data_IF_928385376862
#
_entry.id   IF_928385376862
#
_cell.length_a   1.000
_cell.length_b   1.000
_cell.length_c   1.000
_cell.angle_alpha   90.00
_cell.angle_beta   90.00
_cell.angle_gamma   90.00
#
_symmetry.space_group_name_H-M   'P 1'
#
loop_
_entity.id
_entity.type
_entity.pdbx_description
1 polymer ?
#
# COMPACT_ATOMS: atom_id res chain seq x y z
N UNK A 1 15.84 27.99 -5.42
CA UNK A 1 14.59 27.38 -5.73
C UNK A 1 15.13 26.71 -6.48
N UNK A 2 13.90 24.88 -6.43
CA UNK A 2 14.06 23.71 -6.88
C UNK A 2 13.83 24.54 -8.28
N UNK A 3 14.28 24.08 -9.67
CA UNK A 3 13.86 24.32 -10.79
C UNK A 3 12.83 23.36 -11.62
N UNK A 4 11.48 23.22 -11.77
CA UNK A 4 10.35 22.76 -11.77
C UNK A 4 11.15 21.95 -14.16
N UNK A 5 10.69 20.81 -13.75
CA UNK A 5 10.65 19.87 -15.64
C UNK A 5 9.50 20.65 -16.03
N UNK A 6 9.46 21.07 -16.71
CA UNK A 6 8.58 21.62 -17.70
C UNK A 6 7.15 20.04 -18.30
N UNK A 7 7.44 19.43 -17.95
CA UNK A 7 6.84 18.07 -18.58
C UNK A 7 5.82 17.58 -17.40
N UNK A 8 5.73 18.11 -16.55
CA UNK A 8 4.62 17.44 -15.55
C UNK A 8 3.10 17.68 -16.12
N UNK A 9 2.28 16.75 -15.86
CA UNK A 9 0.99 17.03 -16.29
C UNK A 9 0.05 16.19 -15.21
N UNK A 10 -0.84 16.29 -15.15
CA UNK A 10 -1.55 15.58 -14.57
C UNK A 10 -1.97 14.07 -14.41
N UNK A 11 -1.42 13.77 -15.16
CA UNK A 11 -1.29 12.54 -15.82
C UNK A 11 0.22 11.77 -15.48
N UNK A 12 1.06 12.59 -14.58
CA UNK A 12 2.09 11.85 -14.23
C UNK A 12 1.75 11.37 -12.74
N UNK A 13 2.48 10.07 -12.56
CA UNK A 13 2.57 8.94 -11.66
C UNK A 13 2.11 10.02 -9.96
N UNK A 14 2.89 11.05 -9.92
CA UNK A 14 1.62 12.05 -8.84
C UNK A 14 1.42 12.96 -9.68
N UNK A 15 -0.22 12.84 -9.41
CA UNK A 15 -0.99 13.92 -9.74
C UNK A 15 -0.56 15.37 -9.16
N UNK A 16 -0.23 16.12 -10.23
CA UNK A 16 0.47 17.30 -9.95
C UNK A 16 0.14 18.26 -8.93
N UNK A 17 -1.30 17.88 -8.75
CA UNK A 17 -2.32 18.89 -8.14
C UNK A 17 -1.93 18.29 -6.44
N UNK A 18 -1.36 17.17 -6.53
CA UNK A 18 -1.09 16.62 -5.02
C UNK A 18 0.05 16.83 -4.26
N UNK A 19 1.03 17.01 -5.35
CA UNK A 19 2.60 17.57 -5.00
C UNK A 19 2.56 18.66 -4.63
N UNK A 20 1.72 19.41 -5.29
CA UNK A 20 1.62 20.96 -4.84
C UNK A 20 0.95 21.13 -4.08
N UNK A 21 -0.19 20.83 -3.55
CA UNK A 21 -0.97 20.90 -2.25
C UNK A 21 0.36 20.43 -1.00
N UNK A 22 0.73 19.01 -1.14
CA UNK A 22 1.83 18.40 -0.12
C UNK A 22 3.00 18.99 0.00
N UNK A 23 3.62 20.22 -1.10
CA UNK A 23 4.79 21.04 -0.44
C UNK A 23 4.33 22.92 0.33
N UNK A 24 2.63 22.80 0.27
CA UNK A 24 2.81 23.77 1.04
C UNK A 24 1.72 23.28 2.68
N UNK A 25 1.70 21.92 3.03
CA UNK A 25 1.32 21.10 4.18
C UNK A 25 2.38 21.26 5.08
N UNK A 26 2.44 22.23 5.88
CA UNK A 26 3.18 22.40 7.47
C UNK A 26 2.68 22.73 8.80
N UNK A 27 1.46 21.91 8.77
CA UNK A 27 0.43 21.69 10.20
C UNK A 27 0.48 22.95 10.64
N UNK A 28 0.80 24.24 9.89
CA UNK A 28 -0.10 25.44 10.48
C UNK A 28 -0.89 26.24 9.52
N UNK A 29 -1.09 26.25 8.56
CA UNK A 29 -1.92 26.50 7.36
C UNK A 29 -3.38 25.79 7.47
N UNK A 30 -4.38 26.49 7.10
CA UNK A 30 -5.80 25.33 6.91
C UNK A 30 -5.89 25.61 5.31
N UNK A 31 -7.21 24.61 5.18
CA UNK A 31 -7.22 24.37 3.90
C UNK A 31 -7.45 24.97 3.08
N UNK A 32 -8.09 26.06 3.61
CA UNK A 32 -8.57 27.03 2.96
C UNK A 32 -7.86 28.34 2.39
N UNK A 33 -6.83 28.09 3.18
CA UNK A 33 -5.38 29.02 3.34
C UNK A 33 -4.21 28.45 1.68
N UNK A 34 -4.41 27.03 2.14
CA UNK A 34 -3.52 26.69 0.69
C UNK A 34 -4.09 26.61 -0.45
N UNK A 35 -5.73 26.33 -0.40
CA UNK A 35 -6.34 26.88 -1.73
C UNK A 35 -6.30 28.44 -2.29
N UNK A 36 -6.41 29.45 -1.61
CA UNK A 36 -6.15 30.81 -1.90
C UNK A 36 -4.77 30.71 -2.48
N UNK A 37 -3.33 29.93 -1.64
CA UNK A 37 -2.39 30.22 -2.18
C UNK A 37 -1.79 29.55 -3.59
N UNK A 38 -2.36 28.46 -3.84
CA UNK A 38 -2.57 27.71 -4.81
C UNK A 38 -3.55 27.95 -6.17
N UNK A 39 -4.31 28.70 -5.77
CA UNK A 39 -5.67 28.96 -6.73
C UNK A 39 -6.15 27.90 -6.49
N UNK A 40 -7.03 27.45 -5.84
CA UNK A 40 -7.67 25.99 -5.55
C UNK A 40 -8.90 25.96 -4.98
N UNK A 41 -9.60 24.85 -4.86
CA UNK A 41 -11.23 25.40 -4.41
C UNK A 41 -10.61 24.34 -2.80
N UNK A 42 -11.08 24.60 -2.00
CA UNK A 42 -10.83 23.95 -0.48
C UNK A 42 -11.69 22.65 -1.06
N UNK A 43 -12.26 22.35 -1.54
CA UNK A 43 -12.49 20.80 -2.01
C UNK A 43 -11.42 20.01 -2.68
N UNK A 44 -11.12 21.34 -3.52
CA UNK A 44 -9.74 19.89 -5.12
C UNK A 44 -8.40 19.88 -3.58
N UNK A 45 -8.22 20.69 -2.98
CA UNK A 45 -7.07 20.47 -1.40
C UNK A 45 -7.36 19.41 -0.86
N UNK A 46 -8.69 19.39 -0.32
CA UNK A 46 -8.99 18.12 0.65
C UNK A 46 -9.08 17.10 -0.14
N UNK A 47 -9.35 16.92 -1.10
CA UNK A 47 -8.98 15.64 -2.12
C UNK A 47 -8.11 15.30 -2.69
N UNK A 48 -6.97 16.49 -2.73
CA UNK A 48 -5.64 16.43 -2.77
C UNK A 48 -4.82 15.17 -1.45
N UNK A 49 -5.41 15.48 -0.50
CA UNK A 49 -5.14 15.23 1.15
C UNK A 49 -5.74 13.57 1.10
N UNK A 50 -7.04 13.50 0.61
CA UNK A 50 -7.25 11.94 0.99
C UNK A 50 -6.36 11.22 0.48
N UNK A 51 -6.22 11.74 -1.61
CA UNK A 51 -5.36 10.84 -2.11
C UNK A 51 -3.91 10.63 -1.45
N UNK A 52 -3.10 11.85 -1.30
CA UNK A 52 -2.12 11.26 -0.41
C UNK A 52 -2.16 10.37 0.62
N UNK A 53 -3.13 10.72 1.65
CA UNK A 53 -3.47 9.89 2.96
C UNK A 53 -3.54 8.32 2.31
N UNK A 54 -4.43 7.80 1.48
CA UNK A 54 -4.33 6.62 0.56
C UNK A 54 -3.04 6.31 0.55
N UNK A 55 -1.99 6.78 -0.22
CA UNK A 55 -0.87 6.21 -0.76
C UNK A 55 -0.15 5.95 0.89
N UNK A 56 -0.11 7.10 1.87
CA UNK A 56 0.49 6.89 3.01
C UNK A 56 0.10 5.40 3.90
N UNK A 57 -1.87 5.52 3.72
CA UNK A 57 -1.91 4.11 4.15
C UNK A 57 -1.60 2.94 3.72
N UNK A 58 -1.23 2.94 2.25
CA UNK A 58 -1.18 1.41 1.35
C UNK A 58 0.31 1.75 1.42
N UNK A 59 1.46 2.71 1.60
CA UNK A 59 3.14 1.82 2.15
C UNK A 59 3.15 1.77 3.34
N UNK A 60 2.45 2.44 4.26
CA UNK A 60 2.31 1.92 5.76
C UNK A 60 1.62 0.15 5.77
N UNK A 61 0.77 0.16 5.22
CA UNK A 61 0.20 -1.25 4.94
C UNK A 61 1.24 -2.40 4.55
N UNK A 62 1.85 -2.14 3.46
CA UNK A 62 3.13 -3.02 2.70
C UNK A 62 4.11 -2.89 3.77
N UNK A 63 4.71 -2.11 4.56
CA UNK A 63 5.77 -2.10 5.15
C UNK A 63 5.60 -2.61 6.55
N UNK A 64 4.18 -3.03 7.14
CA UNK A 64 3.74 -3.33 8.58
C UNK A 64 4.68 -4.04 9.03
N UNK A 65 4.74 -4.67 10.26
CA UNK A 65 5.83 -5.63 10.96
C UNK A 65 4.37 -6.27 10.77
N UNK A 66 4.97 -7.87 10.09
CA UNK A 66 3.84 -8.83 10.54
C UNK A 66 3.49 -9.56 11.60
N UNK A 67 2.06 -9.31 12.02
CA UNK A 67 1.86 -9.79 13.16
C UNK A 67 1.01 -11.24 13.74
N UNK A 68 0.92 -12.15 14.86
CA UNK A 68 0.69 -13.33 14.53
C UNK A 68 -0.85 -13.29 14.20
N UNK A 69 -1.74 -12.24 14.11
CA UNK A 69 -3.13 -12.10 13.40
C UNK A 69 -3.07 -12.22 11.75
N UNK A 70 -2.10 -11.41 11.42
CA UNK A 70 -2.17 -11.50 10.33
C UNK A 70 -1.23 -12.65 9.75
N UNK A 71 -0.37 -13.36 10.05
CA UNK A 71 -0.11 -15.11 10.05
C UNK A 71 -0.90 -15.60 9.88
N UNK A 72 -1.98 -16.21 11.01
CA UNK A 72 -2.90 -17.00 10.81
C UNK A 72 -3.71 -16.26 9.43
N UNK A 73 -4.04 -15.09 9.76
CA UNK A 73 -4.95 -14.63 8.08
C UNK A 73 -4.28 -15.57 7.12
N UNK A 74 -3.01 -15.14 6.42
CA UNK A 74 -2.26 -15.50 5.81
C UNK A 74 -2.27 -17.16 5.47
N UNK A 75 -2.36 -17.94 6.39
CA UNK A 75 -2.53 -19.43 6.49
C UNK A 75 -3.38 -20.18 6.02
N UNK A 76 -4.75 -19.64 6.91
CA UNK A 76 -5.81 -19.73 6.68
C UNK A 76 -6.65 -19.63 5.24
N UNK A 77 -5.70 -18.55 4.44
CA UNK A 77 -6.04 -18.05 3.05
C UNK A 77 -5.51 -19.64 2.23
N UNK A 78 -3.81 -19.91 2.76
CA UNK A 78 -3.67 -20.53 1.81
C UNK A 78 -3.91 -22.01 2.16
N UNK A 79 -4.54 -22.43 3.33
CA UNK A 79 -5.04 -23.46 3.60
C UNK A 79 -6.18 -23.85 2.67
N UNK A 80 -7.06 -22.86 2.55
CA UNK A 80 -8.14 -22.83 1.03
C UNK A 80 -8.26 -23.05 -0.12
N UNK A 81 -6.93 -22.60 -0.41
CA UNK A 81 -6.04 -22.79 -1.88
C UNK A 81 -5.61 -24.01 -1.76
N UNK A 82 -4.22 -24.33 -1.20
CA UNK A 82 -3.71 -25.67 -1.18
C UNK A 82 -3.59 -26.29 -0.55
N UNK A 83 -4.60 -26.28 0.75
CA UNK A 83 -5.10 -27.18 1.68
C UNK A 83 -4.04 -27.46 2.63
N UNK A 84 -3.99 -28.36 2.93
CA UNK A 84 -2.69 -28.62 4.49
C UNK A 84 -1.66 -28.38 3.98
N UNK A 85 -1.15 -28.30 3.06
CA UNK A 85 0.39 -28.14 2.64
C UNK A 85 0.64 -26.81 2.54
N UNK A 86 -0.29 -25.76 2.82
CA UNK A 86 -0.50 -24.29 3.38
C UNK A 86 0.38 -24.10 4.43
N UNK A 87 0.70 -24.78 5.48
CA UNK A 87 1.16 -24.95 6.92
C UNK A 87 2.73 -24.65 5.93
N UNK A 88 3.11 -25.67 5.79
CA UNK A 88 4.44 -25.83 5.28
C UNK A 88 5.12 -24.71 4.30
N UNK A 89 4.19 -23.74 3.35
CA UNK A 89 4.61 -22.90 2.45
C UNK A 89 4.66 -21.82 3.45
N UNK A 90 3.98 -21.66 3.91
CA UNK A 90 4.11 -20.31 5.36
C UNK A 90 5.17 -20.79 6.08
N UNK A 91 5.69 -21.50 6.41
CA UNK A 91 6.82 -22.11 7.72
C UNK A 91 8.08 -21.60 6.31
N UNK A 92 8.17 -22.23 5.74
CA UNK A 92 9.33 -21.95 4.30
C UNK A 92 9.35 -20.32 4.29
N UNK A 93 8.22 -19.76 3.97
CA UNK A 93 8.25 -18.08 3.45
C UNK A 93 8.88 -17.33 5.12
N UNK A 94 8.24 -17.87 5.71
CA UNK A 94 8.91 -17.12 7.16
C UNK A 94 10.31 -17.23 7.26
N UNK A 95 10.86 -18.67 6.95
CA UNK A 95 12.59 -18.68 6.83
C UNK A 95 13.21 -17.52 6.32
N UNK A 96 12.47 -17.56 5.12
CA UNK A 96 13.05 -17.08 4.39
C UNK A 96 12.98 -15.03 4.09
N UNK A 97 12.27 -14.74 5.12
CA UNK A 97 12.00 -13.54 5.07
C UNK A 97 13.08 -12.95 6.54
N UNK A 98 13.20 -14.00 7.16
CA UNK A 98 14.12 -13.63 8.23
C UNK A 98 13.59 -13.13 9.49
N UNK A 99 14.65 -12.61 10.61
CA UNK A 99 14.17 -11.87 11.69
C UNK A 99 13.09 -11.04 11.92
N UNK A 100 12.73 -10.07 10.81
CA UNK A 100 11.36 -8.76 10.89
C UNK A 100 10.73 -8.59 9.61
N UNK A 101 9.74 -9.97 9.96
CA UNK A 101 9.12 -10.40 8.81
C UNK A 101 7.94 -8.96 8.36
N UNK A 102 7.60 -8.73 7.27
CA UNK A 102 7.30 -7.29 7.25
C UNK A 102 5.72 -8.35 6.23
N UNK A 103 4.48 -8.29 6.30
CA UNK A 103 3.66 -8.79 5.50
C UNK A 103 3.54 -8.64 3.83
N UNK A 104 4.37 -7.60 3.00
CA UNK A 104 4.65 -7.86 2.14
C UNK A 104 5.83 -8.57 1.91
N UNK A 105 6.79 -8.60 2.30
CA UNK A 105 7.50 -9.77 2.10
C UNK A 105 7.13 -11.36 2.72
N UNK A 106 6.27 -11.94 3.05
CA UNK A 106 5.85 -13.02 3.32
C UNK A 106 4.78 -12.90 2.52
N UNK A 107 4.16 -11.84 1.71
CA UNK A 107 3.42 -12.35 0.71
C UNK A 107 3.80 -12.67 -0.59
N UNK A 108 5.57 -12.09 -0.73
CA UNK A 108 6.10 -12.21 -1.74
C UNK A 108 6.81 -13.81 -1.91
N UNK A 109 7.49 -13.66 -0.53
CA UNK A 109 7.80 -15.15 -0.60
C UNK A 109 6.70 -16.28 -1.09
N UNK A 110 5.45 -15.95 -0.06
CA UNK A 110 4.73 -17.17 -0.72
C UNK A 110 4.20 -17.42 -2.20
N UNK A 111 4.05 -15.67 -2.84
CA UNK A 111 3.90 -16.16 -4.50
C UNK A 111 4.81 -16.42 -5.14
N UNK A 112 6.18 -16.75 -4.63
CA UNK A 112 7.18 -17.42 -5.65
C UNK A 112 6.50 -18.98 -5.51
N UNK A 113 6.79 -19.29 -4.58
CA UNK A 113 6.22 -20.65 -4.56
C UNK A 113 4.83 -21.29 -4.84
N UNK A 114 3.94 -20.75 -5.51
CA UNK A 114 2.71 -20.72 -5.80
C UNK A 114 2.81 -20.79 -7.69
N UNK A 115 1.99 -21.60 -8.30
CA UNK A 115 1.21 -21.79 -9.91
C UNK A 115 0.54 -20.39 -9.93
N UNK A 116 0.67 -20.39 -11.12
CA UNK A 116 -0.04 -19.13 -11.49
C UNK A 116 -1.56 -19.42 -10.72
N UNK A 117 -2.38 -20.53 -11.09
CA UNK A 117 -3.65 -20.59 -10.86
C UNK A 117 -4.01 -20.54 -9.02
N UNK A 118 -2.94 -20.87 -8.41
CA UNK A 118 -3.25 -21.14 -7.09
C UNK A 118 -2.68 -19.23 -6.71
N UNK A 119 -1.93 -18.85 -7.48
CA UNK A 119 -1.78 -17.46 -6.77
C UNK A 119 -2.93 -16.71 -7.25
N UNK A 120 -3.56 -16.84 -8.59
CA UNK A 120 -4.93 -15.85 -8.50
C UNK A 120 -5.85 -16.09 -7.34
N UNK A 121 -5.94 -17.41 -6.84
CA UNK A 121 -6.67 -17.84 -6.21
C UNK A 121 -6.53 -17.37 -4.90
N UNK A 122 -5.66 -17.19 -4.52
CA UNK A 122 -4.79 -16.91 -3.31
C UNK A 122 -5.22 -15.43 -3.10
N UNK A 123 -4.59 -14.45 -4.70
CA UNK A 123 -4.64 -13.10 -4.41
C UNK A 123 -6.15 -12.63 -4.13
N UNK A 124 -7.74 -13.78 -4.26
CA UNK A 124 -8.91 -13.24 -4.86
C UNK A 124 -9.02 -13.40 -2.27
N UNK A 125 -8.49 -14.45 -2.52
CA UNK A 125 -8.89 -14.55 -0.79
C UNK A 125 -8.10 -13.49 0.15
N UNK A 126 -6.94 -12.98 -0.33
CA UNK A 126 -5.84 -11.78 0.13
C UNK A 126 -7.50 -10.62 0.27
N UNK A 127 -7.91 -10.51 -0.69
CA UNK A 127 -8.32 -9.33 -0.84
C UNK A 127 -10.38 -9.10 -0.02
N UNK A 128 -10.58 -10.13 -0.34
CA UNK A 128 -11.69 -10.92 0.56
C UNK A 128 -11.88 -10.77 2.22
N UNK A 129 -10.55 -10.73 2.22
CA UNK A 129 -9.97 -10.57 4.15
C UNK A 129 -9.68 -8.96 4.51
N UNK A 130 -9.67 -8.08 2.86
CA UNK A 130 -9.02 -7.03 3.06
C UNK A 130 -7.19 -7.25 3.87
N UNK A 131 -6.41 -8.23 3.09
CA UNK A 131 -5.00 -8.25 3.51
C UNK A 131 -4.38 -7.51 2.47
N UNK A 132 -4.75 -7.15 1.03
CA UNK A 132 -4.26 -6.61 0.00
C UNK A 132 -5.27 -5.57 -0.62
#
# INVERSE_FOLDING_TARGET
MPRWPAALRDETPLPYVVWRVMDHVDGRRSVAEIGRDLGLSAQAVAQALAQAGEWTQRAAQRTQALTPALQESVEQCLLSVVGPIGEVVVEDALQEVGDSPSLEGLLSAIAEQLSETQLHAFVRQLRARNLT
#
